data_IF_034605042036
#
_entry.id   IF_034605042036
#
_cell.length_a   1.000
_cell.length_b   1.000
_cell.length_c   1.000
_cell.angle_alpha   90.00
_cell.angle_beta   90.00
_cell.angle_gamma   90.00
#
_symmetry.space_group_name_H-M   'P 1'
#
loop_
_entity.id
_entity.type
_entity.pdbx_description
1 polymer ?
#
# COMPACT_ATOMS: atom_id res chain seq x y z
N UNK A 1 18.43 -18.08 10.17
CA UNK A 1 16.99 -17.50 9.26
C UNK A 1 15.92 -16.78 10.33
N UNK A 2 16.19 -15.90 10.97
CA UNK A 2 15.78 -14.88 11.75
C UNK A 2 16.02 -13.67 11.55
N UNK A 3 17.35 -13.21 11.00
CA UNK A 3 17.37 -11.79 10.00
C UNK A 3 16.45 -11.72 9.34
N UNK A 4 15.62 -12.57 8.41
CA UNK A 4 14.46 -12.42 7.06
C UNK A 4 13.46 -12.06 7.18
N UNK A 5 13.34 -12.87 8.25
CA UNK A 5 11.94 -12.51 8.99
C UNK A 5 11.70 -11.17 9.90
N UNK A 6 12.36 -11.14 10.50
CA UNK A 6 12.27 -9.72 10.87
C UNK A 6 12.40 -8.23 9.91
N UNK A 7 12.97 -8.71 8.98
CA UNK A 7 12.91 -7.74 7.85
C UNK A 7 11.51 -7.37 7.39
N UNK A 8 11.29 -8.35 6.95
CA UNK A 8 9.97 -8.96 6.32
C UNK A 8 8.71 -8.11 7.08
N UNK A 9 8.81 -8.19 8.29
CA UNK A 9 7.61 -7.38 9.25
C UNK A 9 7.89 -6.05 9.13
N UNK A 10 9.20 -5.37 9.53
CA UNK A 10 9.24 -3.92 9.43
C UNK A 10 9.08 -3.82 8.10
N UNK A 11 9.33 -4.27 7.19
CA UNK A 11 8.82 -3.82 5.77
C UNK A 11 7.55 -3.09 5.47
N UNK A 12 6.79 -4.55 6.41
CA UNK A 12 5.13 -4.13 6.14
C UNK A 12 4.40 -3.24 7.56
N UNK A 13 5.51 -3.04 8.03
CA UNK A 13 4.87 -2.18 9.49
C UNK A 13 5.00 -0.73 8.77
N UNK A 14 6.27 -0.19 8.16
CA UNK A 14 6.42 0.95 7.07
C UNK A 14 5.52 0.73 5.95
N UNK A 15 4.71 0.14 5.48
CA UNK A 15 4.49 0.11 4.45
C UNK A 15 2.69 0.79 5.02
N UNK A 16 2.21 0.44 5.36
CA UNK A 16 0.73 0.71 6.36
C UNK A 16 1.42 1.78 6.64
N UNK A 17 1.83 2.22 7.63
CA UNK A 17 2.30 3.66 8.18
C UNK A 17 2.63 4.43 7.29
N UNK A 18 3.21 3.96 6.49
CA UNK A 18 3.58 4.96 5.11
C UNK A 18 1.89 5.26 3.88
N UNK A 19 0.49 4.47 3.89
CA UNK A 19 -0.30 4.77 3.93
C UNK A 19 -1.13 5.84 4.64
N UNK A 20 -0.98 5.12 5.95
CA UNK A 20 -1.75 6.36 7.06
C UNK A 20 -1.24 7.62 7.16
N UNK A 21 0.19 7.75 6.83
CA UNK A 21 0.69 9.28 6.68
C UNK A 21 -0.01 10.42 5.43
N UNK A 22 0.19 9.36 4.41
CA UNK A 22 0.04 10.19 3.00
C UNK A 22 -1.58 10.28 3.13
N UNK A 23 -2.67 9.55 3.91
CA UNK A 23 -4.17 9.87 4.07
C UNK A 23 -4.28 11.18 4.72
N UNK A 24 -3.70 11.17 6.15
CA UNK A 24 -3.42 11.74 6.88
C UNK A 24 -3.36 13.54 6.74
N UNK A 25 -2.04 13.55 6.16
CA UNK A 25 -1.09 14.75 5.13
C UNK A 25 -2.56 15.02 4.16
N UNK A 26 -3.06 14.25 3.25
CA UNK A 26 -3.25 14.87 2.16
C UNK A 26 -5.39 15.61 2.97
N UNK A 27 -5.44 14.77 4.12
CA UNK A 27 -6.93 15.64 4.85
C UNK A 27 -6.38 17.19 5.09
N UNK A 28 -5.37 16.83 6.09
CA UNK A 28 -4.79 18.73 6.67
C UNK A 28 -4.67 18.99 5.57
N UNK A 29 -4.19 18.89 4.61
CA UNK A 29 -4.14 19.71 3.24
C UNK A 29 -5.51 20.73 2.46
N UNK A 30 -6.22 19.52 2.68
CA UNK A 30 -7.58 19.94 2.13
C UNK A 30 -8.13 20.54 3.21
N UNK A 31 -7.70 20.92 4.43
CA UNK A 31 -8.23 21.99 5.60
C UNK A 31 -7.22 23.14 5.96
N UNK A 32 -6.47 23.00 4.86
CA UNK A 32 -5.83 24.56 4.69
C UNK A 32 -5.27 24.85 6.30
N UNK A 33 -4.53 23.34 6.74
CA UNK A 33 -3.75 23.73 8.45
C UNK A 33 -2.30 24.53 8.13
N UNK A 34 -2.30 25.69 9.09
CA UNK A 34 -1.24 26.47 9.47
C UNK A 34 0.06 25.72 9.40
N UNK A 35 0.00 24.45 10.36
CA UNK A 35 1.19 23.61 10.21
C UNK A 35 1.98 23.20 9.08
N UNK A 36 1.27 22.97 8.02
CA UNK A 36 2.05 22.61 6.79
C UNK A 36 1.59 24.06 5.97
N UNK A 37 1.98 25.09 6.34
CA UNK A 37 2.00 26.50 5.12
C UNK A 37 3.47 26.27 4.66
N UNK A 38 4.79 25.90 5.17
CA UNK A 38 5.89 26.02 4.72
C UNK A 38 6.19 24.86 3.40
N UNK A 39 5.47 23.87 3.77
CA UNK A 39 4.99 23.17 2.31
C UNK A 39 4.90 23.64 1.32
N UNK A 40 3.94 25.13 1.23
CA UNK A 40 2.73 25.40 0.37
C UNK A 40 3.15 26.80 -0.33
N UNK A 41 4.36 27.08 0.44
CA UNK A 41 4.51 28.78 1.05
C UNK A 41 5.10 29.12 -1.23
N UNK A 42 4.30 30.18 -1.50
CA UNK A 42 5.14 30.22 -2.56
C UNK A 42 6.26 30.97 -2.83
N UNK A 43 7.04 30.72 -3.83
CA UNK A 43 8.43 31.22 -3.89
C UNK A 43 8.66 32.81 -4.58
N UNK A 44 7.75 32.92 -4.83
CA UNK A 44 7.54 34.58 -4.91
C UNK A 44 5.92 35.07 -4.83
N UNK A 45 5.82 36.32 -4.44
CA UNK A 45 4.98 36.90 -4.19
C UNK A 45 5.08 38.41 -4.29
N UNK A 46 3.91 39.20 -4.44
CA UNK A 46 3.81 40.74 -4.62
C UNK A 46 3.77 41.19 -3.51
N UNK A 47 2.87 41.04 -2.89
CA UNK A 47 1.74 41.61 -1.80
C UNK A 47 1.05 40.81 -0.83
N UNK A 48 0.92 40.76 0.65
CA UNK A 48 0.47 39.96 1.04
C UNK A 48 -0.91 39.43 0.59
N UNK A 49 -1.83 39.96 0.16
CA UNK A 49 -3.07 39.09 -0.45
C UNK A 49 -2.55 38.45 -1.94
N UNK A 50 -1.82 38.94 -2.20
CA UNK A 50 -1.49 37.63 -3.26
C UNK A 50 -0.58 36.44 -2.44
N UNK A 51 0.65 36.68 -1.75
CA UNK A 51 0.85 35.82 -1.09
C UNK A 51 -0.03 34.54 -0.60
N UNK A 52 -1.63 35.30 0.29
CA UNK A 52 -2.49 34.40 0.60
C UNK A 52 -3.38 33.82 -0.40
N UNK A 53 -3.60 34.32 -1.37
CA UNK A 53 -4.13 33.53 -2.74
C UNK A 53 -3.59 32.60 -3.32
N UNK A 54 -2.22 32.82 -3.42
CA UNK A 54 -1.46 31.84 -3.52
C UNK A 54 -1.12 30.61 -3.10
N UNK A 55 -0.70 30.81 -1.73
CA UNK A 55 -0.39 29.74 -0.77
C UNK A 55 -1.68 28.69 -0.34
N UNK A 56 -3.62 29.66 -0.90
CA UNK A 56 -4.18 28.87 -0.50
C UNK A 56 -4.32 27.64 -1.84
N UNK A 57 -4.02 28.19 -3.13
CA UNK A 57 -4.29 27.52 -4.61
C UNK A 57 -3.57 26.76 -4.23
N UNK A 58 -2.50 26.44 -3.23
CA UNK A 58 -1.09 25.34 -3.32
C UNK A 58 -1.74 24.23 -2.23
N UNK A 59 -2.02 24.63 -1.18
CA UNK A 59 -2.68 23.91 -0.65
C UNK A 59 -3.74 22.85 -1.41
N UNK A 60 -4.68 23.26 -2.20
CA UNK A 60 -5.35 22.29 -2.95
C UNK A 60 -4.75 21.57 -3.91
N UNK A 61 -3.16 21.84 -4.49
CA UNK A 61 -2.65 21.25 -5.46
C UNK A 61 -1.97 20.19 -4.99
N UNK A 62 -1.03 20.61 -3.83
CA UNK A 62 -0.20 19.77 -2.86
C UNK A 62 -1.47 18.75 -2.23
N UNK A 63 -2.50 19.07 -1.84
CA UNK A 63 -3.68 18.02 -1.67
C UNK A 63 -3.95 16.88 -2.12
N UNK A 64 -4.69 17.53 -3.68
CA UNK A 64 -4.47 16.93 -5.28
C UNK A 64 -3.18 15.59 -4.77
N UNK A 65 -1.84 15.64 -4.92
CA UNK A 65 -0.84 15.33 -5.14
C UNK A 65 -0.83 14.20 -3.83
N UNK A 66 -0.91 14.23 -3.13
CA UNK A 66 -0.98 13.10 -2.04
C UNK A 66 -2.53 12.48 -1.29
N UNK A 67 -3.48 13.03 -2.55
CA UNK A 67 -4.30 12.15 -2.49
C UNK A 67 -4.09 11.12 -3.96
N UNK A 68 -3.78 11.60 -4.76
CA UNK A 68 -3.35 10.83 -5.75
C UNK A 68 -1.90 9.51 -5.84
N UNK A 69 -1.18 9.81 -4.81
CA UNK A 69 0.16 9.39 -4.27
C UNK A 69 -0.83 7.98 -3.20
N UNK A 70 -1.75 8.34 -2.59
CA UNK A 70 -2.40 7.45 -1.81
C UNK A 70 -3.39 6.36 -2.50
N UNK A 71 -3.93 7.16 -3.55
CA UNK A 71 -4.56 6.07 -4.53
C UNK A 71 -3.37 4.86 -5.44
N UNK A 72 -2.52 5.58 -5.82
CA UNK A 72 -1.76 4.93 -6.18
C UNK A 72 -1.01 3.51 -5.46
N UNK A 73 -0.43 3.72 -4.27
CA UNK A 73 -0.19 3.33 -3.28
C UNK A 73 -0.88 1.85 -2.89
N UNK A 74 -2.31 2.06 -2.91
CA UNK A 74 -3.57 1.21 -2.50
C UNK A 74 -3.42 0.29 -3.60
N UNK A 75 -3.32 0.69 -4.92
CA UNK A 75 -3.35 0.14 -6.29
C UNK A 75 -2.29 -1.12 -5.94
N UNK A 76 -1.30 -0.84 -5.90
CA UNK A 76 0.47 -1.46 -5.43
C UNK A 76 0.65 -2.71 -4.24
N UNK A 77 -0.51 -1.87 -3.31
CA UNK A 77 -0.53 -3.02 -2.22
C UNK A 77 -1.92 -3.94 -2.74
N UNK A 78 -2.82 -3.58 -3.33
CA UNK A 78 -3.85 -4.64 -4.10
C UNK A 78 -3.52 -5.75 -5.14
N UNK A 79 -1.75 -4.88 -6.07
CA UNK A 79 -1.17 -5.85 -6.71
C UNK A 79 -1.01 -6.83 -6.47
N UNK A 80 0.12 -6.33 -4.96
CA UNK A 80 0.80 -7.39 -4.19
C UNK A 80 -0.06 -8.25 -3.21
N UNK A 81 -1.00 -8.06 -3.31
CA UNK A 81 -2.03 -8.86 -2.36
C UNK A 81 -2.27 -9.64 -3.48
N UNK A 82 -2.71 -9.38 -4.54
CA UNK A 82 -3.14 -10.22 -5.85
C UNK A 82 -2.50 -11.62 -5.80
N UNK A 83 -1.34 -10.77 -6.05
CA UNK A 83 0.32 -11.73 -6.50
C UNK A 83 0.37 -12.66 -5.24
N UNK A 84 0.56 -12.43 -4.04
CA UNK A 84 1.07 -13.05 -3.08
C UNK A 84 -0.54 -14.37 -3.00
N UNK A 85 -1.87 -13.57 -2.68
CA UNK A 85 -2.77 -15.28 -2.87
C UNK A 85 -2.71 -15.87 -4.35
N UNK A 86 -2.02 -15.51 -5.50
CA UNK A 86 -2.09 -16.06 -6.11
C UNK A 86 -0.89 -17.35 -6.12
N UNK A 87 0.19 -17.12 -5.14
CA UNK A 87 1.41 -17.38 -5.30
C UNK A 87 0.92 -18.42 -4.01
N UNK A 88 0.24 -17.97 -3.00
CA UNK A 88 -0.42 -19.25 -2.07
C UNK A 88 -1.04 -20.24 -2.74
N UNK A 89 -2.42 -19.71 -3.73
CA UNK A 89 -3.39 -20.59 -4.12
C UNK A 89 -2.37 -21.99 -4.83
N UNK A 90 -1.60 -21.63 -5.74
CA UNK A 90 -0.77 -22.27 -6.44
C UNK A 90 -0.01 -23.29 -5.48
N UNK A 91 0.71 -22.93 -4.40
CA UNK A 91 1.08 -23.65 -3.41
C UNK A 91 0.01 -24.74 -2.47
N UNK A 92 -1.49 -24.49 -2.45
CA UNK A 92 -2.02 -24.80 -1.83
C UNK A 92 -3.01 -26.00 -2.63
N UNK A 93 -2.80 -25.51 -3.80
CA UNK A 93 -3.39 -26.74 -4.88
C UNK A 93 -2.49 -27.87 -5.41
N UNK A 94 -0.81 -27.39 -5.32
CA UNK A 94 -0.17 -28.72 -5.45
C UNK A 94 0.19 -29.61 -4.02
N UNK A 95 -0.09 -29.19 -2.70
CA UNK A 95 -0.19 -29.45 -1.80
C UNK A 95 -1.39 -30.36 -1.99
N UNK A 96 -2.78 -30.24 -2.61
CA UNK A 96 -3.68 -31.27 -2.20
C UNK A 96 -3.82 -31.98 -3.44
N UNK A 97 -3.17 -31.71 -4.78
CA UNK A 97 -2.13 -32.85 -5.62
C UNK A 97 -1.72 -33.81 -5.29
N UNK A 98 -0.86 -33.45 -4.12
CA UNK A 98 -0.01 -34.70 -3.46
C UNK A 98 -0.66 -35.92 -2.73
N UNK A 99 -1.48 -35.08 -2.09
CA UNK A 99 -3.07 -35.61 -0.91
C UNK A 99 -3.88 -36.68 -2.14
N UNK A 100 -4.08 -35.88 -3.29
CA UNK A 100 -5.19 -36.99 -4.44
C UNK A 100 -4.77 -38.02 -4.73
N UNK A 101 -3.16 -37.80 -5.39
CA UNK A 101 -2.18 -39.12 -6.01
C UNK A 101 -1.90 -39.66 -4.75
N UNK A 102 -1.42 -39.73 -3.99
CA UNK A 102 -1.60 -40.66 -2.83
C UNK A 102 -2.70 -41.84 -2.26
N UNK A 103 -3.99 -40.84 -2.09
CA UNK A 103 -5.17 -41.63 -1.87
C UNK A 103 -5.54 -42.89 -3.05
N UNK A 104 -5.25 -42.17 -4.36
CA UNK A 104 -5.42 -43.24 -5.45
C UNK A 104 -4.63 -44.08 -5.17
N UNK A 105 -3.65 -44.01 -5.03
CA UNK A 105 -2.23 -44.80 -5.45
C UNK A 105 -2.92 -46.01 -4.16
N UNK A 106 -3.41 -45.73 -2.84
CA UNK A 106 -3.51 -46.25 -1.85
C UNK A 106 -4.70 -47.51 -2.48
N UNK A 107 -5.65 -46.46 -3.25
CA UNK A 107 -6.96 -47.47 -3.37
C UNK A 107 -7.14 -48.50 -5.06
N UNK A 108 -5.99 -48.18 -5.25
CA UNK A 108 -5.31 -49.08 -6.46
C UNK A 108 -4.77 -50.51 -6.14
N UNK A 109 -4.14 -50.17 -4.90
CA UNK A 109 -3.18 -51.33 -4.33
C UNK A 109 -4.20 -51.97 -3.04
N UNK A 110 -5.26 -51.52 -2.74
CA UNK A 110 -6.43 -52.12 -2.46
C UNK A 110 -7.29 -52.59 -3.05
N UNK A 111 -7.49 -52.72 -4.59
CA UNK A 111 -7.98 -53.26 -5.54
C UNK A 111 -7.45 -54.34 -6.00
N UNK A 112 -6.25 -54.30 -5.88
CA UNK A 112 -5.39 -55.59 -6.37
C UNK A 112 -5.24 -56.95 -5.48
N UNK A 113 -5.86 -57.00 -4.62
CA UNK A 113 -5.87 -57.59 -3.42
C UNK A 113 -7.34 -58.62 -3.34
#
# INVERSE_FOLDING_TARGET
MGALFGCAIYCMLLSIWAVIQLVLMGIFYKMETLVLIEDVEPEEYTDYDDFIAKTKANYSIVAINCWIAAVIYLIFIGISYLGIKKAQKSAKLAAQRLEDDEIMCGTLKQKQK
#
